data_IF_111409117585
#
_entry.id   IF_111409117585
#
_cell.length_a   1.000
_cell.length_b   1.000
_cell.length_c   1.000
_cell.angle_alpha   90.00
_cell.angle_beta   90.00
_cell.angle_gamma   90.00
#
_symmetry.space_group_name_H-M   'P 1'
#
loop_
_entity.id
_entity.type
_entity.pdbx_description
1 polymer ?
#
# COMPACT_ATOMS: atom_id res chain seq x y z
N UNK A 1 5.56 -6.90 -7.12
CA UNK A 1 5.47 -7.65 -5.56
C UNK A 1 4.22 -7.62 -5.29
N UNK A 2 4.16 -8.80 -5.12
CA UNK A 2 2.57 -8.96 -4.39
C UNK A 2 3.03 -9.56 -2.46
N UNK A 3 1.81 -8.80 -1.94
CA UNK A 3 2.01 -9.41 -0.16
C UNK A 3 1.09 -9.87 -0.09
N UNK A 4 0.22 -10.95 0.08
CA UNK A 4 -0.89 -11.16 0.75
C UNK A 4 -1.22 -10.42 2.44
N UNK A 5 -2.01 -9.98 2.76
CA UNK A 5 -2.38 -9.46 3.68
C UNK A 5 -3.90 -10.41 4.42
N UNK A 6 -4.57 -10.37 5.66
CA UNK A 6 -5.67 -10.41 5.57
C UNK A 6 -6.18 -9.67 5.84
N UNK A 7 -7.77 -9.43 5.10
CA UNK A 7 -7.91 -8.10 5.50
C UNK A 7 -9.08 -7.50 6.68
N UNK A 8 -9.33 -8.59 6.92
CA UNK A 8 -10.35 -9.09 8.77
C UNK A 8 -8.98 -8.64 9.63
N UNK A 9 -7.75 -9.25 9.51
CA UNK A 9 -6.79 -9.49 10.53
C UNK A 9 -5.46 -9.11 9.88
N UNK A 10 -4.77 -7.64 9.28
CA UNK A 10 -4.19 -6.95 8.72
C UNK A 10 -2.98 -7.38 9.71
N UNK A 11 -1.72 -8.22 8.50
CA UNK A 11 -0.68 -8.04 10.13
C UNK A 11 0.46 -6.61 9.77
N UNK A 12 0.64 -6.34 11.01
CA UNK A 12 1.16 -5.50 11.15
C UNK A 12 2.51 -4.64 10.53
N UNK A 13 3.80 -5.93 10.53
CA UNK A 13 4.59 -6.00 9.97
C UNK A 13 4.51 -6.48 8.24
N UNK A 14 3.64 -6.56 8.06
CA UNK A 14 3.43 -6.49 5.99
C UNK A 14 2.15 -5.19 5.99
N UNK A 15 1.89 -4.50 6.89
CA UNK A 15 1.21 -2.88 6.96
C UNK A 15 2.61 -2.44 6.80
N UNK A 16 3.70 -2.28 7.71
CA UNK A 16 4.99 -1.54 8.16
C UNK A 16 5.79 -1.60 6.69
N UNK A 17 6.02 -2.70 6.06
CA UNK A 17 6.24 -3.10 4.61
C UNK A 17 5.48 -1.95 3.46
N UNK A 18 4.71 -2.28 3.33
CA UNK A 18 3.66 -1.44 2.63
C UNK A 18 4.08 -0.38 2.77
N UNK A 19 4.19 0.33 3.73
CA UNK A 19 3.98 2.02 4.22
C UNK A 19 5.41 2.82 4.12
N UNK A 20 6.77 1.21 3.94
CA UNK A 20 8.13 1.71 3.83
C UNK A 20 8.05 2.17 1.86
N UNK A 21 7.56 1.06 1.28
CA UNK A 21 7.15 1.43 -0.28
C UNK A 21 6.90 2.49 -0.79
N UNK A 22 5.59 2.92 0.12
CA UNK A 22 5.26 4.22 -0.01
C UNK A 22 5.79 5.38 0.60
N UNK A 23 6.67 5.20 0.88
CA UNK A 23 7.61 6.53 1.79
C UNK A 23 9.00 6.42 0.63
N UNK A 24 9.37 5.75 -0.06
CA UNK A 24 10.13 5.29 -1.02
C UNK A 24 9.88 5.71 -2.47
N UNK A 25 8.64 6.12 -2.50
CA UNK A 25 8.35 6.74 -3.75
C UNK A 25 7.64 5.63 -4.78
N UNK A 26 6.95 4.03 -4.21
CA UNK A 26 6.54 3.70 -4.52
C UNK A 26 5.23 3.36 -5.03
N UNK A 27 4.30 2.97 -5.75
CA UNK A 27 2.93 2.96 -6.20
C UNK A 27 2.60 1.40 -5.95
N UNK A 28 1.23 1.76 -5.31
CA UNK A 28 0.36 0.26 -4.62
C UNK A 28 -0.74 0.04 -5.65
N UNK A 29 -1.06 -1.07 -5.49
CA UNK A 29 -3.15 -1.48 -5.77
C UNK A 29 -2.88 -1.99 -4.40
N UNK A 30 -4.06 -1.08 -3.99
CA UNK A 30 -4.65 -1.19 -2.27
C UNK A 30 -6.28 -1.81 -2.49
N UNK A 31 -7.11 -2.50 -1.77
CA UNK A 31 -7.74 -2.96 -1.71
C UNK A 31 -8.39 -1.65 -0.81
N UNK A 32 -10.08 -1.91 -1.30
CA UNK A 32 -11.12 -0.88 -0.64
C UNK A 32 -12.20 -1.68 -0.55
N UNK A 33 -13.56 -1.31 0.22
CA UNK A 33 -14.69 -1.46 0.17
C UNK A 33 -15.38 -1.88 -1.52
N UNK A 34 -15.52 -0.99 -2.27
CA UNK A 34 -15.74 -1.19 -3.43
C UNK A 34 -14.66 -2.12 -4.06
N UNK A 35 -13.60 -1.19 -5.18
CA UNK A 35 -12.68 -1.58 -5.83
C UNK A 35 -11.35 -1.60 -5.63
N UNK A 36 -10.23 -2.04 -6.22
CA UNK A 36 -8.67 -1.50 -5.99
C UNK A 36 -8.64 -0.56 -6.60
N UNK A 37 -7.55 0.52 -5.34
CA UNK A 37 -7.48 1.87 -6.02
C UNK A 37 -5.48 2.07 -5.88
N UNK A 38 -5.58 2.47 -7.18
CA UNK A 38 -4.19 3.08 -7.31
C UNK A 38 -3.53 4.28 -6.08
N UNK A 39 -2.38 4.08 -5.56
CA UNK A 39 -2.37 4.57 -4.02
C UNK A 39 -0.40 5.38 -4.19
N UNK A 40 -0.49 6.32 -3.95
CA UNK A 40 1.29 6.49 -3.35
C UNK A 40 0.94 7.52 -2.46
N UNK A 41 2.04 8.12 -2.48
CA UNK A 41 2.76 9.24 -1.04
C UNK A 41 2.81 10.74 -1.91
N UNK A 42 1.41 11.08 -1.67
CA UNK A 42 0.71 12.33 -1.64
C UNK A 42 2.02 13.41 -1.71
N UNK A 43 3.52 13.58 -1.02
CA UNK A 43 4.28 14.49 -0.86
C UNK A 43 5.27 14.06 -2.03
N UNK A 44 5.73 12.72 -2.98
CA UNK A 44 6.21 12.40 -3.60
C UNK A 44 5.74 13.32 -5.05
N UNK A 45 6.47 14.36 -5.42
CA UNK A 45 6.09 15.08 -6.27
C UNK A 45 6.84 14.77 -7.63
N UNK A 46 7.72 13.46 -7.24
CA UNK A 46 8.38 12.37 -8.59
C UNK A 46 7.43 12.48 -9.52
N UNK A 47 6.43 13.29 -10.23
CA UNK A 47 5.02 12.91 -11.62
C UNK A 47 6.02 13.43 -12.45
#
# INVERSE_FOLDING_TARGET
MLISIDPNHPQPRLISRVVDILRQGGVIACPTDTIYGLSCNIFNRKG
#
